data_IF_548532871613
#
_entry.id   IF_548532871613
#
_cell.length_a   1.000
_cell.length_b   1.000
_cell.length_c   1.000
_cell.angle_alpha   90.00
_cell.angle_beta   90.00
_cell.angle_gamma   90.00
#
_symmetry.space_group_name_H-M   'P 1'
#
loop_
_entity.id
_entity.type
_entity.pdbx_description
1 polymer ?
#
# COMPACT_ATOMS: atom_id res chain seq x y z
N UNK A 1 -25.25 12.57 5.08
CA UNK A 1 -26.01 11.79 6.60
C UNK A 1 -26.27 10.75 6.57
N UNK A 2 -24.99 9.98 6.16
CA UNK A 2 -24.69 8.32 5.93
C UNK A 2 -23.88 7.98 6.80
N UNK A 3 -22.97 8.61 6.82
CA UNK A 3 -21.50 8.44 7.24
C UNK A 3 -21.30 7.87 8.70
N UNK A 4 -22.03 9.24 9.43
CA UNK A 4 -22.86 8.87 10.65
C UNK A 4 -23.55 7.88 11.57
N UNK A 5 -23.80 7.08 10.85
CA UNK A 5 -24.87 5.55 10.91
C UNK A 5 -23.57 4.36 11.53
N UNK A 6 -22.58 4.43 10.11
CA UNK A 6 -21.83 3.43 10.51
C UNK A 6 -20.50 3.67 11.41
N UNK A 7 -20.21 4.63 11.73
CA UNK A 7 -19.38 4.95 13.05
C UNK A 7 -19.98 4.34 14.43
N UNK A 8 -21.32 4.40 14.10
CA UNK A 8 -22.14 4.49 15.89
C UNK A 8 -22.12 3.09 15.92
N UNK A 9 -22.11 2.14 15.05
CA UNK A 9 -22.17 0.74 15.18
C UNK A 9 -20.66 -0.27 15.13
N UNK A 10 -19.76 0.70 15.41
CA UNK A 10 -18.07 0.48 15.42
C UNK A 10 -17.72 0.22 16.78
N UNK A 11 -18.70 1.40 17.69
CA UNK A 11 -18.58 1.72 19.16
C UNK A 11 -19.61 1.16 20.09
N UNK A 12 -20.51 0.61 19.52
CA UNK A 12 -21.68 -0.18 20.94
C UNK A 12 -20.47 -1.64 21.12
N UNK A 13 -19.94 -1.46 22.67
CA UNK A 13 -19.23 -1.97 23.18
C UNK A 13 -20.08 -2.83 23.46
N UNK A 14 -20.17 -4.38 23.27
CA UNK A 14 -20.97 -5.35 23.82
C UNK A 14 -21.01 -5.22 24.99
N UNK A 15 -21.49 -4.51 25.88
CA UNK A 15 -21.67 -5.34 27.59
C UNK A 15 -22.20 -6.45 27.70
N UNK A 16 -21.22 -7.56 27.53
CA UNK A 16 -22.34 -8.80 28.83
C UNK A 16 -21.38 -9.58 28.19
N UNK A 17 -20.56 -10.64 29.05
CA UNK A 17 -19.63 -11.15 29.44
C UNK A 17 -18.90 -12.69 29.01
N UNK A 18 -18.31 -13.44 28.33
CA UNK A 18 -17.42 -14.01 27.78
C UNK A 18 -17.14 -14.26 26.53
N UNK A 19 -15.93 -13.78 26.56
CA UNK A 19 -14.86 -13.96 25.19
C UNK A 19 -13.80 -13.16 25.91
N UNK A 20 -12.26 -14.45 25.78
CA UNK A 20 -10.96 -13.70 26.21
C UNK A 20 -10.36 -12.97 25.24
N UNK A 21 -8.76 -12.76 25.75
CA UNK A 21 -8.01 -12.10 24.51
C UNK A 21 -8.24 -12.18 23.27
N UNK A 22 -9.13 -13.45 22.90
CA UNK A 22 -8.62 -13.57 21.61
C UNK A 22 -9.33 -12.12 20.39
N UNK A 23 -10.35 -11.81 21.03
CA UNK A 23 -11.27 -11.06 20.49
C UNK A 23 -11.15 -9.61 20.40
N UNK A 24 -10.17 -9.12 21.17
CA UNK A 24 -9.90 -7.69 21.24
C UNK A 24 -8.56 -8.02 19.98
N UNK A 25 -7.40 -8.93 20.29
CA UNK A 25 -6.58 -9.47 19.18
C UNK A 25 -7.38 -9.46 17.84
N UNK A 26 -8.19 -9.88 17.69
CA UNK A 26 -8.92 -9.94 16.10
C UNK A 26 -9.57 -7.96 15.65
N UNK A 27 -10.18 -7.70 16.64
CA UNK A 27 -10.19 -6.08 16.52
C UNK A 27 -9.16 -5.40 16.02
N UNK A 28 -7.66 -5.46 16.69
CA UNK A 28 -6.53 -4.83 16.33
C UNK A 28 -6.42 -5.27 14.86
N UNK A 29 -5.88 -6.20 14.68
CA UNK A 29 -5.54 -6.92 13.66
C UNK A 29 -6.57 -6.32 12.03
N UNK A 30 -8.44 -6.29 12.07
CA UNK A 30 -8.58 -5.85 11.67
C UNK A 30 -8.78 -4.47 11.14
N UNK A 31 -8.73 -3.39 12.23
CA UNK A 31 -7.75 -2.40 12.27
C UNK A 31 -6.46 -2.31 11.60
N UNK A 32 -5.51 -2.84 11.78
CA UNK A 32 -4.25 -2.87 11.12
C UNK A 32 -3.97 -2.88 9.66
N UNK A 33 -5.18 -3.88 9.26
CA UNK A 33 -5.56 -4.44 7.30
C UNK A 33 -6.61 -3.23 6.97
N UNK A 34 -7.43 -2.69 7.48
CA UNK A 34 -7.93 -1.59 7.10
C UNK A 34 -7.67 -0.73 6.74
N UNK A 35 -6.32 0.00 7.85
CA UNK A 35 -5.35 1.13 7.90
C UNK A 35 -4.21 0.34 6.66
N UNK A 36 -3.48 -0.12 6.50
CA UNK A 36 -3.09 -0.92 5.55
C UNK A 36 -3.52 -0.94 4.01
N UNK A 37 -4.94 -1.48 3.69
CA UNK A 37 -5.53 -1.38 2.76
C UNK A 37 -5.77 0.02 1.93
N UNK A 38 -6.19 1.09 3.14
CA UNK A 38 -6.03 2.96 2.89
C UNK A 38 -5.02 3.06 2.37
N UNK A 39 -3.87 2.29 2.65
CA UNK A 39 -2.69 2.91 2.28
C UNK A 39 -2.31 2.64 0.58
N UNK A 40 -2.40 1.27 0.30
CA UNK A 40 -2.09 0.61 -0.52
C UNK A 40 -3.54 1.13 -1.78
N UNK A 41 -4.81 1.45 -1.48
CA UNK A 41 -5.42 2.06 -1.89
C UNK A 41 -4.82 3.72 -2.67
N UNK A 42 -4.83 4.29 -1.75
CA UNK A 42 -3.85 5.96 -1.71
C UNK A 42 -2.69 5.89 -2.97
N UNK A 43 -2.14 4.72 -2.45
CA UNK A 43 -0.48 5.11 -3.20
C UNK A 43 -0.90 4.35 -4.95
N UNK A 44 -1.63 3.28 -5.14
CA UNK A 44 -2.02 2.67 -6.78
C UNK A 44 -2.62 3.98 -7.03
N UNK A 45 -3.83 4.88 -6.73
CA UNK A 45 -4.70 6.02 -7.08
C UNK A 45 -3.44 7.14 -7.36
N UNK A 46 -2.43 7.30 -6.41
CA UNK A 46 -1.54 8.41 -6.73
C UNK A 46 -0.39 8.04 -8.33
N UNK A 47 -0.96 7.00 -8.62
CA UNK A 47 -0.01 6.49 -9.48
C UNK A 47 -1.26 6.05 -11.00
N UNK A 48 -2.29 6.91 -11.01
CA UNK A 48 -3.46 7.06 -12.41
C UNK A 48 -2.76 7.97 -13.00
N UNK A 49 -2.71 7.49 -14.56
CA UNK A 49 -2.23 8.63 -15.55
C UNK A 49 -2.33 9.78 -15.11
N UNK A 50 -3.78 10.53 -14.58
CA UNK A 50 -4.47 11.88 -14.27
C UNK A 50 -3.11 12.48 -13.53
N UNK A 51 -3.18 11.81 -12.00
CA UNK A 51 -1.82 12.36 -11.03
C UNK A 51 -0.46 12.01 -11.54
N UNK A 52 -0.59 10.90 -12.54
CA UNK A 52 1.34 11.00 -12.85
C UNK A 52 1.09 12.47 -13.86
N UNK A 53 0.59 12.88 -14.89
CA UNK A 53 0.22 14.07 -15.77
C UNK A 53 0.19 15.13 -14.93
N UNK A 54 -0.27 15.14 -13.98
CA UNK A 54 -0.57 16.34 -12.88
C UNK A 54 1.06 16.27 -12.38
N UNK A 55 1.32 15.57 -12.18
CA UNK A 55 2.76 15.48 -11.16
C UNK A 55 3.56 16.04 -12.49
N UNK A 56 3.98 15.42 -13.40
CA UNK A 56 4.62 15.97 -14.55
C UNK A 56 4.47 17.47 -15.08
N UNK A 57 3.53 18.02 -14.80
CA UNK A 57 3.15 19.52 -14.89
C UNK A 57 3.61 20.12 -13.65
N UNK A 58 3.29 19.66 -12.62
CA UNK A 58 4.45 20.39 -11.48
C UNK A 58 5.65 20.61 -11.21
N UNK A 59 6.55 19.49 -12.10
CA UNK A 59 7.40 19.70 -11.87
C UNK A 59 7.96 20.64 -13.08
N UNK A 60 7.65 20.27 -14.22
CA UNK A 60 8.27 20.88 -15.31
C UNK A 60 7.96 22.93 -15.16
N UNK A 61 6.78 23.25 -14.10
CA UNK A 61 6.49 24.68 -13.88
C UNK A 61 7.05 24.80 -12.79
N UNK A 62 7.59 24.12 -11.66
CA UNK A 62 7.99 24.08 -10.58
C UNK A 62 9.46 24.72 -10.31
N UNK A 63 10.16 26.47 -10.55
CA UNK A 63 11.05 26.57 -10.65
C UNK A 63 11.84 25.93 -9.36
N UNK A 64 11.20 25.63 -8.40
CA UNK A 64 11.75 25.45 -7.43
C UNK A 64 12.64 23.95 -6.84
N UNK A 65 11.64 22.99 -7.62
CA UNK A 65 12.38 21.79 -7.92
C UNK A 65 13.53 21.93 -9.07
N UNK A 66 13.20 22.93 -10.08
CA UNK A 66 14.52 22.51 -10.79
C UNK A 66 15.66 23.36 -10.38
N UNK A 67 15.55 24.36 -9.19
CA UNK A 67 16.91 25.11 -8.61
C UNK A 67 16.99 23.79 -7.52
N UNK A 68 16.80 23.19 -7.39
CA UNK A 68 16.99 22.50 -5.34
C UNK A 68 16.91 20.94 -5.40
N UNK A 69 16.69 20.53 -7.05
CA UNK A 69 16.74 18.96 -6.99
C UNK A 69 17.78 19.02 -8.55
N UNK A 70 17.23 19.45 -9.56
CA UNK A 70 17.85 18.84 -10.97
C UNK A 70 17.26 19.84 -12.13
N UNK A 71 17.39 20.53 -13.22
CA UNK A 71 17.38 20.70 -13.73
C UNK A 71 16.98 19.43 -15.19
N UNK A 72 17.23 18.48 -14.79
CA UNK A 72 17.25 17.06 -15.64
C UNK A 72 15.86 16.52 -15.03
N UNK A 73 14.44 16.39 -16.00
CA UNK A 73 13.35 16.06 -15.68
C UNK A 73 13.15 14.71 -15.78
N UNK A 74 13.92 14.07 -16.45
CA UNK A 74 14.37 12.56 -16.49
C UNK A 74 14.91 11.97 -15.27
N UNK A 75 16.09 12.78 -14.70
CA UNK A 75 16.44 12.32 -13.32
C UNK A 75 15.51 12.54 -12.34
N UNK A 76 14.68 13.72 -11.98
CA UNK A 76 13.32 14.29 -10.74
C UNK A 76 12.72 13.03 -11.41
N UNK A 77 11.60 12.66 -12.25
CA UNK A 77 10.89 11.46 -12.50
C UNK A 77 11.46 10.08 -11.95
N UNK A 78 13.00 9.81 -12.07
CA UNK A 78 13.53 8.43 -11.67
C UNK A 78 13.53 8.42 -9.86
N UNK A 79 13.90 9.70 -9.49
CA UNK A 79 13.75 10.29 -8.02
C UNK A 79 12.48 9.22 -7.59
N UNK A 80 11.45 10.17 -7.94
CA UNK A 80 10.07 10.30 -7.69
C UNK A 80 10.07 8.88 -7.46
N UNK A 81 9.87 7.87 -8.68
CA UNK A 81 9.57 6.25 -9.20
C UNK A 81 10.66 5.90 -7.95
N UNK A 82 11.87 5.83 -7.65
CA UNK A 82 12.19 5.54 -6.21
C UNK A 82 11.95 5.59 -5.18
N UNK A 83 11.20 6.34 -4.95
CA UNK A 83 10.15 6.92 -3.62
C UNK A 83 9.39 6.49 -3.64
N UNK A 84 8.68 6.20 -4.68
CA UNK A 84 7.36 5.23 -4.72
C UNK A 84 7.59 4.15 -4.85
N UNK A 85 8.19 3.72 -5.23
CA UNK A 85 8.87 2.13 -4.94
C UNK A 85 9.17 1.49 -3.67
N UNK A 86 9.97 2.94 -3.44
CA UNK A 86 10.04 2.11 -1.21
C UNK A 86 8.87 2.37 -0.74
N UNK A 87 8.05 3.34 -1.21
CA UNK A 87 6.92 3.81 -0.63
C UNK A 87 5.77 2.17 -0.72
N UNK A 88 6.13 1.37 -1.76
CA UNK A 88 5.22 0.27 -2.32
C UNK A 88 6.56 -1.08 -1.41
N UNK A 89 7.39 -0.89 -1.28
CA UNK A 89 8.41 -1.78 -0.16
C UNK A 89 7.68 -2.10 0.77
N UNK A 90 7.74 -0.21 1.88
CA UNK A 90 6.86 -0.18 3.04
C UNK A 90 5.65 -1.22 3.52
N UNK A 91 4.92 -0.86 2.43
CA UNK A 91 3.53 -1.94 2.27
C UNK A 91 3.38 -2.90 2.58
N UNK A 92 4.70 -3.86 1.60
CA UNK A 92 4.93 -5.32 1.43
C UNK A 92 5.09 -5.99 2.39
N UNK A 93 6.63 -5.02 3.30
CA UNK A 93 6.60 -6.02 4.77
C UNK A 93 5.36 -5.66 5.69
N UNK A 94 4.56 -4.43 5.42
CA UNK A 94 3.52 -5.11 6.35
C UNK A 94 2.75 -5.67 6.05
N UNK A 95 2.61 -6.60 4.66
CA UNK A 95 1.90 -7.17 4.12
C UNK A 95 2.58 -8.62 4.55
N UNK A 96 3.59 -8.57 4.64
CA UNK A 96 4.47 -10.20 4.83
C UNK A 96 4.55 -10.39 6.22
N UNK A 97 4.40 -9.71 7.16
CA UNK A 97 4.11 -9.56 8.45
C UNK A 97 2.59 -9.88 8.67
N UNK A 98 2.02 -9.69 8.43
CA UNK A 98 0.12 -10.17 8.59
C UNK A 98 -0.10 -11.79 8.05
N UNK A 99 0.80 -11.73 6.65
CA UNK A 99 0.66 -13.23 5.86
C UNK A 99 1.35 -13.95 6.85
N UNK A 100 2.34 -13.98 7.87
CA UNK A 100 2.48 -15.02 8.72
C UNK A 100 2.42 -15.34 9.48
N UNK A 101 1.21 -14.58 9.83
CA UNK A 101 0.01 -14.97 10.69
C UNK A 101 -1.30 -15.72 10.31
N UNK A 102 -1.49 -15.63 8.77
CA UNK A 102 -2.21 -16.49 7.83
C UNK A 102 -2.20 -17.55 8.49
N UNK A 103 -3.12 -18.21 8.13
CA UNK A 103 -3.15 -19.89 7.89
C UNK A 103 -2.52 -20.66 6.13
N UNK A 104 -3.03 -19.57 5.69
CA UNK A 104 -2.02 -19.89 4.15
C UNK A 104 -1.18 -20.11 4.04
N UNK A 105 -0.27 -21.77 3.69
CA UNK A 105 0.91 -20.94 2.95
C UNK A 105 1.76 -20.33 1.92
N UNK A 106 0.69 -20.04 1.53
CA UNK A 106 0.88 -19.48 0.04
C UNK A 106 1.62 -17.79 0.71
N UNK A 107 0.59 -16.99 1.69
CA UNK A 107 0.58 -15.67 2.12
C UNK A 107 1.90 -15.56 3.24
N UNK A 108 2.58 -17.01 3.56
CA UNK A 108 3.26 -16.99 4.26
C UNK A 108 4.71 -17.32 4.11
N UNK A 109 4.29 -17.18 2.52
CA UNK A 109 5.82 -17.07 1.33
C UNK A 109 5.71 -15.83 1.07
N UNK A 110 4.91 -14.93 1.04
CA UNK A 110 4.98 -13.67 0.00
C UNK A 110 6.22 -12.75 0.67
N UNK A 111 6.62 -13.01 1.46
CA UNK A 111 8.18 -11.99 1.61
C UNK A 111 9.63 -12.47 0.57
N UNK A 112 9.33 -13.62 0.39
CA UNK A 112 10.17 -14.39 -0.31
C UNK A 112 9.90 -14.13 -2.05
N UNK A 113 8.21 -14.37 -1.79
CA UNK A 113 8.35 -14.15 -3.42
C UNK A 113 8.36 -12.53 -3.98
N UNK A 114 8.07 -11.59 -2.94
CA UNK A 114 8.28 -10.36 -3.29
C UNK A 114 9.77 -9.68 -3.43
N UNK A 115 10.64 -10.50 -1.83
CA UNK A 115 11.85 -10.30 -2.53
C UNK A 115 12.88 -10.63 -3.51
N UNK A 116 11.84 -11.81 -4.06
CA UNK A 116 12.85 -12.44 -5.63
C UNK A 116 12.07 -11.63 -6.73
N UNK A 117 11.05 -11.15 -6.44
CA UNK A 117 10.77 -9.95 -7.48
C UNK A 117 11.60 -8.82 -7.21
N UNK A 118 11.62 -8.02 -6.03
CA UNK A 118 12.94 -6.89 -6.36
C UNK A 118 14.00 -7.13 -6.62
N UNK A 119 14.81 -8.51 -6.53
CA UNK A 119 16.08 -8.58 -6.67
C UNK A 119 16.06 -9.10 -8.00
N UNK A 120 15.05 -9.82 -8.15
CA UNK A 120 15.96 -10.25 -9.96
C UNK A 120 14.73 -9.78 -10.92
N UNK A 121 14.13 -9.20 -10.79
CA UNK A 121 13.19 -8.58 -12.11
C UNK A 121 11.77 -9.55 -12.57
N UNK A 122 11.67 -11.08 -11.74
CA UNK A 122 11.16 -12.32 -12.40
C UNK A 122 9.95 -12.04 -11.46
N UNK A 123 8.72 -11.77 -12.10
CA UNK A 123 7.58 -12.54 -11.60
C UNK A 123 7.39 -13.96 -11.49
N UNK A 124 7.78 -14.94 -10.71
CA UNK A 124 7.86 -16.02 -10.34
C UNK A 124 6.59 -16.72 -10.96
N UNK A 125 5.45 -15.97 -10.57
CA UNK A 125 4.14 -15.85 -10.16
C UNK A 125 3.18 -15.36 -11.62
N UNK A 126 3.95 -14.88 -12.30
CA UNK A 126 2.96 -14.11 -13.59
C UNK A 126 1.82 -12.48 -13.03
N UNK A 127 2.23 -12.47 -11.87
CA UNK A 127 1.32 -11.38 -11.48
C UNK A 127 1.37 -10.17 -12.78
N UNK A 128 2.32 -9.90 -13.99
CA UNK A 128 2.34 -8.90 -14.88
C UNK A 128 0.92 -9.11 -15.83
N UNK A 129 1.08 -11.00 -15.76
CA UNK A 129 -0.43 -10.99 -16.80
C UNK A 129 -1.73 -10.72 -16.79
N UNK A 130 -1.88 -10.77 -14.73
CA UNK A 130 -2.82 -10.27 -14.73
C UNK A 130 -3.26 -9.04 -14.49
N UNK A 131 -2.37 -8.15 -14.18
CA UNK A 131 -2.82 -6.75 -14.16
C UNK A 131 -2.97 -6.07 -15.53
N UNK A 132 -2.19 -6.44 -16.71
CA UNK A 132 -2.64 -5.79 -17.97
C UNK A 132 -3.81 -6.05 -18.56
N UNK A 133 -4.76 -6.77 -17.99
CA UNK A 133 -5.71 -7.40 -18.86
C UNK A 133 -7.69 -7.06 -17.72
N UNK A 134 -7.18 -6.01 -16.63
CA UNK A 134 -8.16 -5.54 -16.29
C UNK A 134 -8.37 -4.39 -16.42
#
# INVERSE_FOLDING_TARGET
MVAESWFRGLWKIPRKHESGPEKVVIGVLAFEVASLMSKLVHLWQSLSDKQVLRLREEISNSVGIKKLVSEDDDFIVSLICAELIESMVHVAKSVARLGMKCSDPGLKSFEHVFDDLIKLGTDTYGWESHIRNG
#
